data_IF_073268492312
#
_entry.id   IF_073268492312
#
_cell.length_a   1.000
_cell.length_b   1.000
_cell.length_c   1.000
_cell.angle_alpha   90.00
_cell.angle_beta   90.00
_cell.angle_gamma   90.00
#
_symmetry.space_group_name_H-M   'P 1'
#
loop_
_entity.id
_entity.type
_entity.pdbx_description
1 polymer ?
#
# COMPACT_ATOMS: atom_id res chain seq x y z
N UNK A 1 -17.48 5.04 18.16
CA UNK A 1 -16.58 5.44 17.82
C UNK A 1 -15.95 5.58 16.63
N UNK A 2 -16.65 6.48 15.63
CA UNK A 2 -16.24 6.81 14.28
C UNK A 2 -16.03 8.15 13.74
N UNK A 3 -14.15 7.90 14.21
CA UNK A 3 -14.29 9.82 13.16
C UNK A 3 -14.15 9.04 11.87
N UNK A 4 -15.23 10.05 11.11
CA UNK A 4 -14.89 10.07 9.32
C UNK A 4 -14.21 10.92 9.29
N UNK A 5 -12.84 10.45 8.52
CA UNK A 5 -12.19 11.59 7.64
C UNK A 5 -11.65 11.11 6.17
N UNK A 6 -13.16 11.71 5.55
CA UNK A 6 -12.78 11.28 3.64
C UNK A 6 -11.68 12.04 3.23
N UNK A 7 -10.64 11.56 2.96
CA UNK A 7 -9.39 11.51 2.31
C UNK A 7 -8.81 10.71 1.46
N UNK A 8 -8.84 10.70 0.23
CA UNK A 8 -8.09 9.98 -0.74
C UNK A 8 -8.03 8.31 -0.69
N UNK A 9 -8.61 8.10 -1.36
CA UNK A 9 -8.97 6.71 -2.42
C UNK A 9 -8.20 5.48 -2.06
N UNK A 10 -7.27 5.65 -0.65
CA UNK A 10 -6.27 4.19 -0.20
C UNK A 10 -6.35 4.56 1.18
N UNK A 11 -7.16 3.46 2.22
CA UNK A 11 -7.28 3.81 3.23
C UNK A 11 -5.76 2.44 3.95
N UNK A 12 -5.33 2.83 4.72
CA UNK A 12 -4.06 1.81 5.30
C UNK A 12 -4.74 0.69 5.40
N UNK A 13 -5.91 0.42 5.68
CA UNK A 13 -6.08 -1.04 5.57
C UNK A 13 -6.15 -1.55 3.92
N UNK A 14 -6.90 -0.77 3.09
CA UNK A 14 -6.80 -1.16 1.87
C UNK A 14 -5.37 -1.37 1.05
N UNK A 15 -4.41 -0.55 1.69
CA UNK A 15 -3.03 -0.67 1.22
C UNK A 15 -2.70 -2.34 1.47
N UNK A 16 -2.79 -2.56 2.70
CA UNK A 16 -2.38 -3.97 3.66
C UNK A 16 -2.96 -4.95 2.80
N UNK A 17 -4.71 -5.20 2.51
CA UNK A 17 -4.88 -6.09 2.13
C UNK A 17 -4.04 -6.33 0.50
N UNK A 18 -4.23 -5.28 0.21
CA UNK A 18 -3.22 -5.55 -1.19
C UNK A 18 -1.81 -6.07 -1.33
N UNK A 19 -1.35 -5.37 -0.56
CA UNK A 19 -0.07 -6.50 -0.16
C UNK A 19 -0.14 -7.82 0.22
N UNK A 20 -0.87 -8.24 1.63
CA UNK A 20 -1.47 -9.56 1.25
C UNK A 20 -1.73 -10.51 0.40
N UNK A 21 -2.70 -9.54 -0.53
CA UNK A 21 -3.29 -10.34 -1.30
C UNK A 21 -2.51 -10.87 -2.65
N UNK A 22 -1.26 -9.80 -3.18
CA UNK A 22 0.15 -9.78 -4.21
C UNK A 22 1.04 -10.81 -3.56
N UNK A 23 1.47 -10.90 -2.47
CA UNK A 23 1.80 -11.74 -1.61
C UNK A 23 1.65 -13.27 -1.96
N UNK A 24 0.22 -13.64 -1.80
CA UNK A 24 -0.35 -14.98 -2.01
C UNK A 24 -0.36 -15.12 -2.84
N UNK A 25 -0.54 -14.40 -3.98
CA UNK A 25 -0.50 -14.78 -5.53
C UNK A 25 0.50 -14.54 -6.04
N UNK A 26 2.21 -14.50 -5.40
CA UNK A 26 3.37 -14.46 -6.05
C UNK A 26 3.69 -15.94 -5.37
N UNK A 27 3.28 -15.52 -3.91
CA UNK A 27 3.86 -17.37 -3.61
C UNK A 27 3.34 -18.31 -4.22
N UNK A 28 1.84 -18.28 -4.42
CA UNK A 28 1.52 -19.88 -5.45
C UNK A 28 2.06 -19.45 -6.70
N UNK A 29 2.24 -18.38 -7.55
CA UNK A 29 3.07 -18.56 -8.94
C UNK A 29 4.87 -19.19 -8.64
N UNK A 30 4.78 -18.87 -7.37
CA UNK A 30 6.80 -19.26 -7.29
C UNK A 30 7.53 -18.16 -7.32
N UNK A 31 7.21 -16.69 -7.57
CA UNK A 31 7.59 -15.61 -7.58
C UNK A 31 8.20 -14.93 -6.42
N UNK A 32 9.38 -14.29 -6.76
CA UNK A 32 9.78 -12.99 -5.53
C UNK A 32 9.20 -11.56 -5.53
N UNK A 33 8.40 -11.07 -5.15
CA UNK A 33 8.18 -9.78 -5.14
C UNK A 33 8.78 -8.89 -4.15
N UNK A 34 8.78 -7.81 -4.40
CA UNK A 34 9.84 -7.07 -3.78
C UNK A 34 9.19 -6.73 -2.14
N UNK A 35 9.98 -6.36 -1.72
CA UNK A 35 9.33 -5.94 0.09
C UNK A 35 8.52 -4.77 -0.02
N UNK A 36 7.59 -5.05 0.40
CA UNK A 36 6.19 -4.07 0.52
C UNK A 36 6.84 -2.16 1.33
N UNK A 37 6.46 -1.31 0.91
CA UNK A 37 7.10 -0.32 1.55
C UNK A 37 6.73 -0.43 3.22
N UNK A 38 7.17 -0.01 3.96
CA UNK A 38 7.03 0.11 5.39
C UNK A 38 6.10 1.12 5.55
N UNK A 39 5.02 0.54 6.63
CA UNK A 39 4.12 1.66 7.56
C UNK A 39 4.53 3.08 7.60
N UNK A 40 4.68 3.70 7.65
CA UNK A 40 4.53 5.02 8.51
C UNK A 40 4.36 5.15 9.44
N UNK A 41 5.17 5.29 10.94
CA UNK A 41 4.60 4.85 12.22
C UNK A 41 4.02 6.75 12.82
N UNK A 42 4.25 7.23 12.10
CA UNK A 42 3.63 8.50 12.25
C UNK A 42 2.72 9.78 11.59
N UNK A 43 1.32 9.13 11.77
CA UNK A 43 0.30 10.67 11.49
C UNK A 43 1.02 11.66 12.07
N UNK A 44 1.28 12.73 10.80
CA UNK A 44 1.17 14.19 11.37
C UNK A 44 0.15 15.17 12.20
N UNK A 45 -1.10 14.20 12.09
CA UNK A 45 -1.75 14.93 12.89
C UNK A 45 -2.50 16.27 12.40
N UNK A 46 -1.62 16.74 11.03
CA UNK A 46 -2.02 17.61 10.96
C UNK A 46 -3.00 18.51 9.76
N UNK A 47 -3.58 16.96 9.22
CA UNK A 47 -4.09 16.87 8.12
C UNK A 47 -3.51 16.20 7.19
N UNK A 48 -4.31 15.73 5.96
CA UNK A 48 -4.01 14.91 4.64
C UNK A 48 -2.80 15.68 3.82
N UNK A 49 -3.11 16.69 3.49
CA UNK A 49 -1.72 17.69 2.84
C UNK A 49 -0.56 17.27 3.47
N UNK A 50 0.50 16.79 2.68
CA UNK A 50 1.72 16.72 2.98
C UNK A 50 1.85 16.02 4.49
N UNK A 51 0.97 15.02 4.34
CA UNK A 51 1.20 13.78 5.08
C UNK A 51 2.47 12.90 4.68
N UNK A 52 2.82 12.07 5.77
CA UNK A 52 3.96 11.21 5.06
C UNK A 52 2.92 9.65 4.22
N UNK A 53 1.58 9.69 4.81
CA UNK A 53 0.76 8.79 4.02
C UNK A 53 0.80 9.21 2.35
N UNK A 54 1.63 10.23 1.72
CA UNK A 54 1.07 10.82 0.77
C UNK A 54 2.45 10.40 0.07
N UNK A 55 3.63 9.77 0.36
CA UNK A 55 4.57 9.47 -0.02
C UNK A 55 4.34 7.83 -0.38
N UNK A 56 3.91 7.48 0.87
CA UNK A 56 4.00 6.22 1.19
C UNK A 56 2.61 5.14 0.35
N UNK A 57 1.45 6.20 0.03
CA UNK A 57 1.06 5.87 -0.90
C UNK A 57 1.16 5.77 -2.21
N UNK A 58 1.87 6.78 -2.86
CA UNK A 58 2.64 6.28 -4.24
C UNK A 58 3.46 5.53 -4.36
N UNK A 59 4.57 5.06 -3.39
CA UNK A 59 5.39 4.08 -3.60
C UNK A 59 4.54 2.62 -2.89
N UNK A 60 2.93 2.33 -2.50
CA UNK A 60 2.44 1.49 -2.39
C UNK A 60 2.05 1.12 -4.34
N UNK A 61 1.57 2.16 -4.76
CA UNK A 61 0.84 2.70 -5.90
C UNK A 61 1.96 1.46 -6.81
N UNK A 62 3.33 2.15 -6.64
CA UNK A 62 4.63 1.69 -7.71
C UNK A 62 4.91 0.34 -6.83
N UNK A 63 4.89 -0.16 -6.25
CA UNK A 63 5.41 -1.42 -5.55
C UNK A 63 3.91 -2.29 -6.88
N UNK A 64 2.69 -1.90 -6.22
CA UNK A 64 1.57 -3.11 -6.55
C UNK A 64 1.82 -3.36 -8.50
N UNK A 65 2.40 -1.83 -8.99
CA UNK A 65 2.45 -1.96 -10.83
C UNK A 65 3.69 -2.75 -10.59
N UNK A 66 4.70 -2.50 -10.00
CA UNK A 66 5.47 -3.66 -10.46
C UNK A 66 5.47 -5.27 -10.41
N UNK A 67 4.75 -5.68 -8.63
CA UNK A 67 3.74 -6.88 -8.81
C UNK A 67 3.21 -7.35 -9.65
N UNK A 68 2.37 -6.55 -10.11
CA UNK A 68 1.66 -6.70 -11.28
C UNK A 68 2.24 -7.20 -12.28
N UNK A 69 3.12 -6.61 -12.73
CA UNK A 69 4.32 -6.64 -13.85
C UNK A 69 4.74 -8.25 -13.63
N UNK A 70 5.71 -8.57 -12.58
CA UNK A 70 6.08 -9.74 -12.11
C UNK A 70 5.04 -11.14 -12.44
N UNK A 71 3.83 -10.75 -11.91
CA UNK A 71 3.10 -11.38 -12.10
C UNK A 71 1.99 -11.88 -13.88
N UNK A 72 2.44 -11.23 -14.21
CA UNK A 72 2.32 -11.11 -15.74
C UNK A 72 2.86 -11.71 -16.35
N UNK A 73 2.57 -13.49 -17.04
CA UNK A 73 3.29 -14.42 -17.73
C UNK A 73 4.03 -14.16 -18.66
#
# INVERSE_FOLDING_TARGET
MQDGSTAGLVDRDTAQALFLTLQQRALAAGISLRAPPPEPTSCCGRGCNGCVWEGYYGAVDYWREEALLQLSP
#
